data_IF_569148218009
#
_entry.id   IF_569148218009
#
_cell.length_a   1.000
_cell.length_b   1.000
_cell.length_c   1.000
_cell.angle_alpha   90.00
_cell.angle_beta   90.00
_cell.angle_gamma   90.00
#
_symmetry.space_group_name_H-M   'P 1'
#
loop_
_entity.id
_entity.type
_entity.pdbx_description
1 polymer ?
#
# COMPACT_ATOMS: atom_id res chain seq x y z
N UNK A 1 -14.31 7.53 5.79
CA UNK A 1 -12.51 7.47 5.63
C UNK A 1 -11.52 6.85 4.40
N UNK A 2 -10.67 7.90 3.74
CA UNK A 2 -10.16 6.86 2.70
C UNK A 2 -9.27 5.53 2.87
N UNK A 3 -8.74 5.88 4.03
CA UNK A 3 -8.47 4.41 4.30
C UNK A 3 -8.51 3.03 5.67
N UNK A 4 -8.34 2.25 5.11
CA UNK A 4 -8.92 1.41 6.08
C UNK A 4 -8.16 0.22 6.36
N UNK A 5 -7.88 -0.31 7.54
CA UNK A 5 -7.09 -1.50 7.81
C UNK A 5 -7.17 -2.34 8.73
N UNK A 6 -6.80 -3.68 7.97
CA UNK A 6 -7.05 -4.85 8.97
C UNK A 6 -6.28 -5.99 9.15
N UNK A 7 -6.02 -6.52 10.17
CA UNK A 7 -4.92 -7.60 10.44
C UNK A 7 -5.43 -8.60 10.03
N UNK A 8 -5.01 -10.17 9.65
CA UNK A 8 -5.34 -11.28 9.26
C UNK A 8 -4.20 -12.07 9.51
N UNK A 9 -4.70 -13.40 9.89
CA UNK A 9 -3.94 -14.71 9.99
C UNK A 9 -2.99 -14.26 11.07
N UNK A 10 -3.89 -13.52 12.19
CA UNK A 10 -2.84 -13.28 13.93
C UNK A 10 -1.92 -12.26 13.66
N UNK A 11 -2.33 -11.42 12.97
CA UNK A 11 -1.43 -10.03 12.65
C UNK A 11 -0.04 -10.55 11.76
N UNK A 12 0.05 -11.36 10.78
CA UNK A 12 1.02 -12.22 10.24
C UNK A 12 0.91 -11.07 8.77
N UNK A 13 -0.93 -10.61 8.66
CA UNK A 13 -0.67 -10.03 7.44
C UNK A 13 -1.27 -8.62 7.47
N UNK A 14 -0.97 -7.60 7.20
CA UNK A 14 -1.91 -6.27 7.68
C UNK A 14 -2.30 -6.25 5.96
N UNK A 15 -3.64 -5.89 6.17
CA UNK A 15 -4.62 -5.56 4.79
C UNK A 15 -5.00 -4.06 4.84
N UNK A 16 -4.54 -3.42 4.27
CA UNK A 16 -4.56 -1.97 3.47
C UNK A 16 -5.24 -1.38 2.23
N UNK A 17 -6.96 -0.97 2.77
CA UNK A 17 -7.94 -0.44 1.80
C UNK A 17 -7.62 0.72 1.57
N UNK A 18 -7.42 1.02 0.24
CA UNK A 18 -7.66 2.69 0.19
C UNK A 18 -8.86 3.07 -1.26
N UNK A 19 -9.60 4.21 -0.49
CA UNK A 19 -10.70 4.64 -1.24
C UNK A 19 -10.29 5.77 -1.78
N UNK A 20 -11.26 6.08 -3.30
CA UNK A 20 -10.76 7.18 -3.74
C UNK A 20 -9.46 7.44 -4.31
N UNK A 21 -9.31 8.83 -3.73
CA UNK A 21 -8.03 9.89 -3.99
C UNK A 21 -6.94 9.13 -3.28
N UNK A 22 -6.09 8.23 -3.75
CA UNK A 22 -4.49 7.89 -2.96
C UNK A 22 -3.67 9.03 -3.19
N UNK A 23 -3.52 9.95 -3.24
CA UNK A 23 -2.73 10.96 -3.00
C UNK A 23 -2.30 11.90 -1.19
N UNK A 24 -1.31 12.76 -1.21
CA UNK A 24 -0.93 13.54 -0.29
C UNK A 24 -2.17 13.87 1.03
N UNK A 25 -3.11 13.67 0.00
CA UNK A 25 -4.19 14.23 1.16
C UNK A 25 -4.43 13.16 2.38
N UNK A 26 -4.09 11.68 2.01
CA UNK A 26 -4.00 10.70 3.12
C UNK A 26 -3.05 9.99 3.31
N UNK A 27 -1.98 10.69 3.05
CA UNK A 27 -0.38 10.70 4.38
C UNK A 27 -0.81 10.35 5.56
N UNK A 28 -1.29 11.05 6.30
CA UNK A 28 -1.58 11.08 8.04
C UNK A 28 -2.13 9.07 8.01
N UNK A 29 -3.20 9.06 7.56
CA UNK A 29 -4.31 7.77 7.75
C UNK A 29 -3.36 6.97 6.96
N UNK A 30 -2.70 6.88 6.00
CA UNK A 30 -1.86 6.16 5.59
C UNK A 30 -0.60 5.39 6.43
N UNK A 31 0.11 6.46 6.78
CA UNK A 31 0.73 5.69 7.69
C UNK A 31 -0.06 5.20 8.84
N UNK A 32 -0.15 5.68 9.91
CA UNK A 32 -1.25 5.30 10.91
C UNK A 32 -1.64 4.31 10.44
N UNK A 33 -2.03 3.81 9.36
CA UNK A 33 -2.69 2.44 9.23
C UNK A 33 -1.77 1.05 9.45
N UNK A 34 -0.50 1.58 9.35
CA UNK A 34 0.49 0.88 9.91
C UNK A 34 1.61 0.89 10.93
N UNK A 35 2.14 2.47 11.68
CA UNK A 35 2.58 2.26 12.01
C UNK A 35 2.32 2.19 13.32
N UNK A 36 0.79 2.37 13.85
CA UNK A 36 0.18 1.86 14.82
C UNK A 36 0.26 0.84 15.72
N UNK A 37 0.52 -0.45 14.27
CA UNK A 37 0.73 -1.26 14.88
C UNK A 37 1.91 -1.64 15.46
N UNK A 38 1.92 -2.73 16.66
CA UNK A 38 2.79 -3.28 17.78
C UNK A 38 3.80 -3.83 16.85
N UNK A 39 3.82 -4.34 16.39
CA UNK A 39 4.42 -5.50 15.32
C UNK A 39 4.56 -5.41 13.90
N UNK A 40 5.15 -5.32 12.95
CA UNK A 40 5.75 -5.43 12.19
C UNK A 40 5.00 -7.05 11.24
N UNK A 41 4.28 -6.82 10.59
CA UNK A 41 3.56 -7.87 9.54
C UNK A 41 4.84 -8.39 8.68
N UNK A 42 4.31 -9.85 8.70
CA UNK A 42 4.70 -10.40 7.38
C UNK A 42 4.70 -10.10 6.21
N UNK A 43 3.95 -9.93 5.77
CA UNK A 43 3.29 -9.49 4.63
C UNK A 43 1.98 -8.16 4.87
N UNK A 44 2.13 -7.23 3.78
CA UNK A 44 1.28 -5.76 3.70
C UNK A 44 0.55 -5.91 2.53
N UNK A 45 -0.54 -6.16 2.46
CA UNK A 45 -1.22 -6.12 0.99
C UNK A 45 -1.95 -4.56 1.05
N UNK A 46 -1.79 -3.92 -0.01
CA UNK A 46 -2.19 -2.74 -0.60
C UNK A 46 -3.98 -2.97 -1.35
N UNK A 47 -4.77 -2.78 -1.30
CA UNK A 47 -5.84 -3.10 -1.77
C UNK A 47 -6.71 -1.87 -2.49
N UNK A 48 -6.64 -1.66 -3.92
CA UNK A 48 -6.59 -0.52 -4.77
C UNK A 48 -7.89 -1.03 -5.19
N UNK A 49 -8.70 -1.77 -4.64
CA UNK A 49 -10.10 -1.99 -5.75
C UNK A 49 -11.28 -0.95 -5.56
N UNK A 50 -11.31 -0.33 -4.30
CA UNK A 50 -11.83 1.26 -4.42
C UNK A 50 -11.42 2.60 -5.07
N UNK A 51 -10.09 2.57 -4.98
CA UNK A 51 -8.69 3.13 -5.63
C UNK A 51 -9.50 3.88 -6.78
N UNK A 52 -9.88 5.37 -7.10
CA UNK A 52 -10.31 5.90 -8.47
C UNK A 52 -8.94 6.82 -9.21
N UNK A 53 -8.32 6.86 -8.18
CA UNK A 53 -6.93 8.08 -8.70
C UNK A 53 -5.71 7.55 -7.62
N UNK A 54 -4.73 7.63 -8.47
CA UNK A 54 -3.35 7.28 -7.61
C UNK A 54 -2.19 8.61 -8.43
N UNK A 55 -0.99 9.38 -7.38
CA UNK A 55 -0.51 9.93 -7.97
C UNK A 55 0.77 9.92 -7.57
N UNK A 56 2.17 10.74 -8.10
CA UNK A 56 3.15 10.29 -7.69
C UNK A 56 3.78 10.83 -6.11
N UNK A 57 2.91 11.20 -5.16
CA UNK A 57 3.12 11.28 -4.00
C UNK A 57 2.73 9.79 -3.26
N UNK A 58 1.54 8.96 -3.29
CA UNK A 58 0.86 7.98 -3.36
C UNK A 58 2.09 7.49 -3.53
N UNK A 59 3.01 7.06 -4.94
CA UNK A 59 3.93 5.80 -4.78
C UNK A 59 4.84 6.32 -4.14
N UNK A 60 5.19 7.88 -3.60
CA UNK A 60 6.41 8.07 -2.52
C UNK A 60 6.02 7.06 -0.94
N UNK A 61 4.23 7.17 -0.36
CA UNK A 61 4.05 6.76 0.26
C UNK A 61 4.09 5.21 0.35
N UNK A 62 4.08 4.58 -0.78
CA UNK A 62 4.14 2.96 -0.97
C UNK A 62 5.60 2.65 -0.24
N UNK A 63 6.83 3.58 -0.92
CA UNK A 63 8.13 3.29 -0.82
C UNK A 63 8.43 3.56 1.01
N UNK A 64 7.68 4.42 1.23
CA UNK A 64 7.54 4.05 3.21
C UNK A 64 7.31 3.31 3.69
N UNK A 65 6.31 2.90 3.15
CA UNK A 65 5.75 1.77 3.96
C UNK A 65 6.79 0.56 3.46
N UNK A 66 7.49 0.65 2.82
CA UNK A 66 8.48 -0.44 1.88
C UNK A 66 9.65 -0.40 2.87
N UNK A 67 9.95 0.81 3.09
CA UNK A 67 11.15 1.26 4.33
C UNK A 67 10.53 0.79 5.48
N UNK A 68 10.07 0.92 6.18
CA UNK A 68 8.54 0.52 7.48
C UNK A 68 8.70 -1.41 7.54
N UNK A 69 8.21 -1.85 6.74
CA UNK A 69 8.45 -3.02 6.73
C UNK A 69 9.49 -4.00 6.18
N UNK A 70 10.78 -3.71 6.22
CA UNK A 70 11.98 -4.30 5.93
C UNK A 70 12.65 -3.98 4.62
N UNK A 71 12.46 -2.74 4.18
CA UNK A 71 12.91 -2.45 2.73
C UNK A 71 13.20 -3.58 2.05
N UNK A 72 14.54 -4.31 1.38
CA UNK A 72 14.95 -5.30 0.21
C UNK A 72 14.24 -6.66 1.09
N UNK A 73 14.03 -6.81 2.27
CA UNK A 73 12.98 -7.54 2.74
C UNK A 73 11.60 -7.90 2.59
N UNK A 74 11.12 -6.62 2.52
CA UNK A 74 9.64 -6.30 2.60
C UNK A 74 8.88 -7.33 2.00
N UNK A 75 7.49 -7.87 2.07
CA UNK A 75 7.42 -8.09 1.26
C UNK A 75 5.46 -7.18 1.20
N UNK A 76 5.36 -6.74 0.15
CA UNK A 76 4.09 -6.15 -0.14
C UNK A 76 3.42 -6.71 -1.79
N UNK A 77 2.30 -6.99 -1.24
CA UNK A 77 1.32 -6.65 -2.78
C UNK A 77 0.53 -5.75 -2.72
N UNK A 78 0.38 -5.21 -3.98
CA UNK A 78 -0.84 -4.37 -4.89
C UNK A 78 -1.42 -4.86 -5.24
N UNK A 79 -3.12 -4.90 -5.08
CA UNK A 79 -4.01 -5.90 -5.43
C UNK A 79 -5.04 -4.84 -5.97
N UNK A 80 -5.94 -5.68 -7.06
CA UNK A 80 -7.12 -4.94 -7.11
C UNK A 80 -7.36 -3.59 -7.98
N UNK A 81 -6.15 -2.99 -8.42
CA UNK A 81 -5.59 -1.85 -8.83
C UNK A 81 -6.58 -2.08 -10.45
N UNK A 82 -7.25 -0.82 -11.03
CA UNK A 82 -7.88 -0.78 -12.21
C UNK A 82 -6.81 -0.61 -13.12
N UNK A 83 -6.67 -0.79 -14.39
CA UNK A 83 -6.24 -1.17 -15.58
C UNK A 83 -5.55 0.19 -15.70
N UNK A 84 -5.91 1.23 -15.41
CA UNK A 84 -5.01 2.34 -15.45
C UNK A 84 -3.85 2.60 -14.24
N UNK A 85 -4.52 2.40 -12.98
CA UNK A 85 -3.67 2.21 -12.01
C UNK A 85 -2.55 1.16 -11.74
N UNK A 86 -2.95 0.08 -12.57
CA UNK A 86 -2.07 -1.05 -12.50
C UNK A 86 -0.94 -0.53 -13.85
N UNK A 87 -1.43 0.20 -14.61
CA UNK A 87 -0.56 0.73 -15.46
C UNK A 87 0.54 2.00 -14.93
N UNK A 88 0.28 2.27 -14.08
CA UNK A 88 1.28 3.49 -13.63
C UNK A 88 2.16 2.66 -13.02
N UNK A 89 2.14 1.78 -12.00
CA UNK A 89 2.84 0.74 -11.47
C UNK A 89 3.79 0.42 -12.29
N UNK A 90 2.89 -0.72 -13.62
CA UNK A 90 4.08 -0.89 -14.32
C UNK A 90 5.13 -0.37 -14.96
N UNK A 91 4.75 1.04 -15.28
CA UNK A 91 5.74 1.80 -16.19
C UNK A 91 6.57 2.31 -15.27
N UNK A 92 6.85 2.25 -13.83
CA UNK A 92 7.47 2.52 -12.79
C UNK A 92 8.58 1.21 -12.79
N UNK A 93 9.25 1.90 -11.96
CA UNK A 93 10.65 0.93 -11.43
C UNK A 93 10.02 0.74 -10.38
N UNK A 94 8.93 0.60 -9.76
CA UNK A 94 8.33 0.15 -8.31
C UNK A 94 7.64 -1.15 -8.48
N UNK A 95 7.33 -1.62 -9.93
CA UNK A 95 6.94 -2.52 -9.83
C UNK A 95 7.89 -3.91 -9.74
N UNK A 96 9.45 -3.50 -9.46
CA UNK A 96 10.29 -4.53 -9.10
C UNK A 96 10.38 -4.56 -7.76
N UNK A 97 10.00 -3.54 -6.91
CA UNK A 97 9.81 -3.53 -5.33
C UNK A 97 8.57 -4.51 -5.04
N UNK A 98 7.68 -4.12 -5.83
CA UNK A 98 6.13 -4.56 -5.25
C UNK A 98 5.81 -5.74 -6.12
N UNK A 99 5.24 -6.73 -5.08
CA UNK A 99 4.13 -7.60 -6.06
C UNK A 99 2.99 -6.86 -6.75
N UNK A 100 2.79 -6.59 -8.14
CA UNK A 100 1.52 -5.78 -8.54
C UNK A 100 0.52 -7.21 -8.96
N UNK A 101 -0.67 -7.21 -8.98
CA UNK A 101 -1.06 -8.29 -9.15
C UNK A 101 -2.59 -7.34 -9.53
#
# INVERSE_FOLDING_TARGET
MAIRSKSVNKGEQLLIAVDGQFDFSCLQEFRESYEKKQTIAKTYVVDLEEAEYIDSSALGMLLALRDYAGGENADIKIISGSDDIRNIFLKSKLCEMFHIE
#
